data_IF_047627766886
#
_entry.id   IF_047627766886
#
_cell.length_a   1.000
_cell.length_b   1.000
_cell.length_c   1.000
_cell.angle_alpha   90.00
_cell.angle_beta   90.00
_cell.angle_gamma   90.00
#
_symmetry.space_group_name_H-M   'P 1'
#
loop_
_entity.id
_entity.type
_entity.pdbx_description
1 polymer ?
#
# COMPACT_ATOMS: atom_id res chain seq x y z
N UNK A 1 11.25 24.96 7.08
CA UNK A 1 10.51 23.57 6.96
C UNK A 1 8.56 24.14 6.73
N UNK A 2 7.74 23.42 5.84
CA UNK A 2 6.61 23.86 6.02
C UNK A 2 5.75 23.05 6.83
N UNK A 3 5.86 21.94 7.14
CA UNK A 3 5.52 21.13 8.08
C UNK A 3 5.27 21.48 9.86
N UNK A 4 6.35 21.93 9.97
CA UNK A 4 6.48 22.95 10.91
C UNK A 4 5.59 24.00 11.48
N UNK A 5 5.57 25.02 10.19
CA UNK A 5 4.64 26.09 10.08
C UNK A 5 3.31 25.64 10.55
N UNK A 6 2.66 24.64 9.42
CA UNK A 6 1.30 24.14 10.07
C UNK A 6 0.98 23.89 11.32
N UNK A 7 1.76 23.25 11.94
CA UNK A 7 1.52 22.57 13.43
C UNK A 7 2.01 23.96 14.49
N UNK A 8 2.81 24.49 14.43
CA UNK A 8 3.17 25.74 15.25
C UNK A 8 2.25 26.63 15.11
N UNK A 9 1.33 26.91 13.80
CA UNK A 9 0.30 28.00 13.47
C UNK A 9 -0.91 27.62 14.25
N UNK A 10 -1.34 26.08 14.61
CA UNK A 10 -2.24 25.50 14.73
C UNK A 10 -2.12 25.31 16.43
N UNK A 11 -0.68 25.45 17.13
CA UNK A 11 -0.45 25.76 18.57
C UNK A 11 -0.95 27.36 18.74
N UNK A 12 -0.29 28.32 17.89
CA UNK A 12 -0.58 29.61 18.27
C UNK A 12 -1.87 30.17 18.49
N UNK A 13 -2.67 29.34 17.58
CA UNK A 13 -4.55 29.79 17.40
C UNK A 13 -4.92 29.09 18.33
N UNK A 14 -4.55 28.01 19.03
CA UNK A 14 -5.13 27.38 20.29
C UNK A 14 -6.52 25.99 19.52
N UNK A 15 -5.47 25.72 18.72
CA UNK A 15 -6.75 25.08 17.76
C UNK A 15 -6.35 23.34 17.87
N UNK A 16 -5.18 23.46 18.13
CA UNK A 16 -4.10 21.76 17.91
C UNK A 16 -5.16 20.43 19.09
N UNK A 17 -5.63 20.94 20.08
CA UNK A 17 -6.75 20.26 20.80
C UNK A 17 -7.94 19.37 20.54
N UNK A 18 -8.12 20.48 19.22
CA UNK A 18 -9.44 20.14 18.38
C UNK A 18 -9.02 19.63 16.96
N UNK A 19 -7.83 19.60 16.60
CA UNK A 19 -7.01 19.06 15.03
C UNK A 19 -6.52 18.18 15.40
N UNK A 20 -7.17 17.12 14.55
CA UNK A 20 -6.11 15.84 14.40
C UNK A 20 -5.46 15.84 13.30
N UNK A 21 -3.72 15.60 13.64
CA UNK A 21 -3.04 15.71 12.12
C UNK A 21 -2.30 14.66 12.21
N UNK A 22 -2.94 14.28 10.46
CA UNK A 22 -2.05 13.12 9.73
C UNK A 22 -1.05 13.06 8.81
N UNK A 23 0.38 12.93 9.17
CA UNK A 23 1.25 12.66 8.12
C UNK A 23 1.08 11.37 7.40
N UNK A 24 0.87 11.58 6.20
CA UNK A 24 1.72 10.08 5.60
C UNK A 24 1.88 10.04 4.04
N UNK A 25 1.90 9.01 2.79
CA UNK A 25 1.97 9.38 1.49
C UNK A 25 1.09 8.60 1.12
N UNK A 26 1.14 8.69 -0.76
CA UNK A 26 0.43 7.75 -1.15
C UNK A 26 0.93 5.89 -1.49
N UNK A 27 2.21 6.34 -1.68
CA UNK A 27 2.78 4.99 -2.57
C UNK A 27 4.52 5.23 -1.34
N UNK A 28 4.85 4.08 -1.47
CA UNK A 28 6.44 4.32 -1.43
C UNK A 28 7.35 4.88 -2.22
N UNK A 29 8.58 5.00 -1.67
CA UNK A 29 9.60 6.11 -2.12
C UNK A 29 9.72 5.36 -3.94
N UNK A 30 10.20 6.25 -4.53
CA UNK A 30 10.82 6.24 -6.07
C UNK A 30 11.88 6.09 -5.94
N UNK A 31 13.02 4.73 -5.43
CA UNK A 31 13.87 4.24 -5.21
C UNK A 31 15.20 3.83 -6.79
N UNK A 32 15.23 5.40 -7.73
CA UNK A 32 15.65 4.71 -8.88
C UNK A 32 17.38 4.39 -8.88
N UNK A 33 17.84 3.59 -9.47
CA UNK A 33 17.79 2.00 -9.96
C UNK A 33 18.78 1.46 -9.82
N UNK A 34 18.46 -0.02 -9.81
CA UNK A 34 19.39 -0.79 -9.87
C UNK A 34 20.71 -1.23 -10.76
N UNK A 35 20.28 -0.15 -12.25
CA UNK A 35 21.51 -0.29 -13.06
C UNK A 35 22.52 0.73 -13.18
N UNK A 36 22.58 1.60 -11.86
CA UNK A 36 23.22 2.60 -11.41
C UNK A 36 23.09 4.39 -12.48
N UNK A 37 22.11 4.24 -13.49
CA UNK A 37 21.80 5.28 -14.32
C UNK A 37 21.62 6.73 -14.07
N UNK A 38 21.35 6.73 -12.59
CA UNK A 38 20.94 7.73 -11.78
C UNK A 38 21.01 7.95 -10.31
N UNK A 39 21.05 8.92 -9.63
CA UNK A 39 21.21 8.87 -8.21
C UNK A 39 20.13 8.93 -7.39
N UNK A 40 20.28 8.00 -6.39
CA UNK A 40 18.79 7.27 -5.57
C UNK A 40 18.36 8.84 -5.33
N UNK A 41 16.99 8.80 -5.73
CA UNK A 41 15.96 10.09 -5.08
C UNK A 41 15.89 9.94 -3.44
N UNK A 42 15.62 8.36 -3.47
CA UNK A 42 15.33 8.28 -1.88
C UNK A 42 16.23 6.40 -1.95
N UNK A 43 16.18 6.39 -0.31
CA UNK A 43 16.25 4.79 0.28
C UNK A 43 14.93 3.90 0.83
N UNK A 44 14.13 2.90 0.23
CA UNK A 44 13.26 2.12 1.06
C UNK A 44 13.83 1.06 1.86
N UNK A 45 15.07 0.79 1.77
CA UNK A 45 15.83 -0.47 2.48
C UNK A 45 15.66 -0.18 3.97
N UNK A 46 15.31 -1.22 4.74
CA UNK A 46 15.61 -2.63 4.25
C UNK A 46 14.53 -3.01 3.25
N UNK A 47 13.59 -2.28 3.10
CA UNK A 47 12.05 -2.97 2.27
C UNK A 47 12.79 -2.91 0.80
N UNK A 48 11.90 -4.12 0.41
CA UNK A 48 12.22 -4.61 -0.99
C UNK A 48 11.07 -3.82 -2.12
N UNK A 49 11.77 -3.05 -3.01
CA UNK A 49 11.33 -2.38 -4.26
C UNK A 49 10.56 -1.01 -4.04
N UNK A 50 9.91 -0.59 -4.48
CA UNK A 50 9.71 1.16 -4.49
C UNK A 50 8.37 1.61 -5.60
N UNK A 51 8.01 3.15 -5.27
CA UNK A 51 6.87 3.21 -6.21
C UNK A 51 6.72 2.37 -7.33
N UNK A 52 5.54 1.94 -7.29
CA UNK A 52 4.65 0.72 -8.22
C UNK A 52 5.38 -0.41 -8.29
N UNK A 53 5.97 -0.92 -6.85
CA UNK A 53 6.14 -2.47 -7.05
C UNK A 53 5.17 -2.84 -5.79
N UNK A 54 4.69 -4.08 -5.97
CA UNK A 54 3.93 -5.23 -4.88
C UNK A 54 4.74 -5.19 -3.88
N UNK A 55 5.68 -5.13 -3.67
CA UNK A 55 6.69 -5.13 -2.15
C UNK A 55 6.75 -4.01 -1.11
N UNK A 56 7.21 -4.20 -0.35
CA UNK A 56 6.76 -3.19 1.04
C UNK A 56 7.64 -2.22 0.81
N UNK A 57 8.35 -2.20 -0.28
CA UNK A 57 8.99 -0.80 -0.47
C UNK A 57 8.23 0.37 -1.39
N UNK A 58 7.40 -0.19 -2.31
CA UNK A 58 6.03 -0.07 -3.16
C UNK A 58 4.65 0.45 -1.83
N UNK A 59 4.19 -0.63 -1.10
CA UNK A 59 3.00 -0.68 -0.29
C UNK A 59 2.98 0.28 0.71
N UNK A 60 4.21 0.11 1.55
CA UNK A 60 4.55 0.89 3.02
C UNK A 60 4.63 2.65 3.14
N UNK A 61 4.03 3.16 3.79
CA UNK A 61 4.16 4.67 3.51
C UNK A 61 4.71 4.87 5.19
N UNK A 62 5.11 6.15 5.65
CA UNK A 62 4.90 6.61 6.70
C UNK A 62 3.43 6.66 7.01
N UNK A 63 3.13 6.75 8.34
CA UNK A 63 1.99 6.92 9.07
C UNK A 63 2.14 7.58 10.50
N UNK A 64 1.80 8.94 10.43
CA UNK A 64 2.05 9.63 12.10
C UNK A 64 0.67 10.54 12.42
N UNK A 65 0.09 10.07 13.63
CA UNK A 65 -1.25 11.24 14.21
C UNK A 65 -1.18 12.03 15.17
N UNK A 66 -0.98 12.82 15.12
CA UNK A 66 -1.21 13.69 16.28
C UNK A 66 -1.95 14.72 16.78
N UNK A 67 -2.70 14.16 18.27
CA UNK A 67 -4.11 14.66 18.62
C UNK A 67 -3.59 14.99 20.09
N UNK A 68 -3.29 16.34 20.44
CA UNK A 68 -3.07 16.57 21.53
C UNK A 68 -4.24 16.36 22.68
N UNK A 69 -4.21 15.98 24.01
CA UNK A 69 -5.42 15.55 24.90
C UNK A 69 -6.04 14.27 24.31
N UNK A 70 -5.89 13.83 23.00
CA UNK A 70 -6.77 12.10 22.58
C UNK A 70 -5.74 11.37 22.23
N UNK A 71 -4.35 11.29 21.48
CA UNK A 71 -3.84 10.31 21.08
C UNK A 71 -2.72 10.76 22.28
N UNK A 72 -2.20 9.35 23.19
CA UNK A 72 -1.10 9.62 23.27
C UNK A 72 0.28 9.94 22.79
N UNK A 73 0.56 10.80 22.98
CA UNK A 73 2.32 11.10 22.85
C UNK A 73 3.46 10.23 22.78
N UNK A 74 4.47 9.84 21.37
CA UNK A 74 5.15 9.19 21.41
C UNK A 74 5.46 7.33 21.42
N UNK A 75 3.84 7.41 21.71
CA UNK A 75 3.53 5.78 21.22
C UNK A 75 4.08 5.58 19.63
N UNK A 76 3.63 3.93 19.47
CA UNK A 76 4.11 3.59 18.36
C UNK A 76 2.97 2.31 18.19
N UNK A 77 2.48 2.17 16.93
CA UNK A 77 1.46 0.84 16.80
C UNK A 77 2.27 0.36 15.51
N UNK A 78 1.73 -1.08 15.80
CA UNK A 78 2.37 -2.52 14.82
C UNK A 78 1.20 -2.83 14.28
N UNK A 79 0.11 -2.56 14.48
CA UNK A 79 -1.45 -2.89 13.34
C UNK A 79 -1.09 -2.47 12.14
N UNK A 80 -1.26 -3.26 10.89
CA UNK A 80 -1.31 -2.82 9.58
C UNK A 80 -2.60 -1.65 9.25
N UNK A 81 -2.36 -0.77 9.20
CA UNK A 81 -3.83 0.11 8.65
C UNK A 81 -3.41 0.51 7.04
N UNK A 82 -4.47 1.34 6.71
CA UNK A 82 -4.46 1.34 5.42
C UNK A 82 -5.05 2.78 4.62
N UNK A 83 -4.71 3.51 3.82
CA UNK A 83 -5.45 4.66 3.11
C UNK A 83 -7.13 4.48 3.39
N UNK A 84 -7.29 3.85 3.14
CA UNK A 84 -9.06 3.66 2.90
C UNK A 84 -9.57 3.23 4.57
N UNK A 85 -8.65 3.37 5.58
CA UNK A 85 -8.66 2.99 6.96
C UNK A 85 -9.38 4.89 7.87
N UNK A 86 -8.89 6.29 6.33
CA UNK A 86 -9.14 7.17 6.85
C UNK A 86 -10.41 7.71 6.73
N UNK A 87 -10.82 7.38 5.86
CA UNK A 87 -12.40 7.77 5.57
C UNK A 87 -13.27 7.39 6.85
N UNK A 88 -13.52 5.89 7.37
CA UNK A 88 -14.53 5.80 8.50
C UNK A 88 -14.22 6.57 9.69
N UNK A 89 -12.68 6.31 9.66
CA UNK A 89 -12.34 7.22 11.12
C UNK A 89 -12.60 8.91 11.16
N UNK A 90 -12.37 9.28 10.05
CA UNK A 90 -12.39 10.55 9.72
C UNK A 90 -14.32 10.95 10.09
N UNK A 91 -14.72 10.08 9.22
CA UNK A 91 -16.92 10.14 9.35
C UNK A 91 -17.37 9.87 10.82
N UNK A 92 -16.62 8.76 11.65
CA UNK A 92 -16.49 8.59 13.18
C UNK A 92 -16.53 10.15 14.15
N UNK A 93 -15.34 10.80 13.70
CA UNK A 93 -14.35 11.89 14.11
C UNK A 93 -15.20 13.10 14.17
N UNK A 94 -16.25 13.41 13.53
CA UNK A 94 -16.53 14.21 12.56
C UNK A 94 -18.08 13.84 13.12
N UNK A 95 -18.76 13.15 13.55
CA UNK A 95 -20.40 12.25 13.71
C UNK A 95 -20.83 12.60 12.69
N UNK A 96 -20.54 12.64 11.54
CA UNK A 96 -21.29 12.38 10.36
C UNK A 96 -21.68 10.55 10.29
N UNK A 97 -23.09 10.90 9.36
CA UNK A 97 -23.73 9.42 8.82
C UNK A 97 -23.30 8.67 8.19
N UNK A 98 -22.97 7.70 8.76
CA UNK A 98 -22.65 6.49 8.01
C UNK A 98 -22.91 6.35 6.65
N UNK A 99 -22.13 6.37 5.34
CA UNK A 99 -22.95 6.23 4.32
C UNK A 99 -23.82 4.69 3.79
N UNK A 100 -24.63 5.01 3.12
CA UNK A 100 -25.34 3.34 2.69
C UNK A 100 -23.90 2.31 1.65
N UNK A 101 -23.07 2.82 1.16
CA UNK A 101 -22.06 2.46 0.54
C UNK A 101 -21.39 1.24 1.72
N UNK A 102 -20.92 0.07 0.50
CA UNK A 102 -19.57 -1.08 1.99
C UNK A 102 -18.61 0.58 2.04
N UNK A 103 -18.22 0.18 3.08
CA UNK A 103 -16.56 0.42 3.80
C UNK A 103 -15.89 -0.68 3.61
N UNK A 104 -14.48 -0.46 2.93
CA UNK A 104 -13.62 -1.53 3.23
C UNK A 104 -12.29 -1.11 4.37
N UNK A 105 -12.63 0.22 4.78
CA UNK A 105 -11.50 0.89 5.54
C UNK A 105 -12.10 0.43 7.21
N UNK A 106 -11.70 0.37 8.33
CA UNK A 106 -11.96 0.42 9.86
C UNK A 106 -11.75 1.75 10.47
N UNK A 107 -12.41 2.34 11.66
CA UNK A 107 -12.32 3.20 11.87
C UNK A 107 -11.07 3.00 12.79
N UNK A 108 -10.37 3.76 12.90
CA UNK A 108 -9.15 3.70 13.83
C UNK A 108 -9.35 4.65 15.55
N UNK A 109 -10.20 4.98 15.33
CA UNK A 109 -10.17 6.09 16.86
C UNK A 109 -9.70 5.17 17.89
N UNK A 110 -10.18 3.95 18.25
CA UNK A 110 -9.89 3.07 19.38
C UNK A 110 -8.38 2.62 19.38
N UNK A 111 -8.10 2.45 18.30
CA UNK A 111 -6.27 2.44 18.12
C UNK A 111 -5.61 3.38 18.18
N UNK A 112 -5.72 4.59 18.11
CA UNK A 112 -5.34 6.00 17.99
C UNK A 112 -5.14 6.58 19.73
N UNK A 113 -6.50 6.11 20.17
CA UNK A 113 -6.70 6.42 21.79
C UNK A 113 -6.04 5.47 23.05
N UNK A 114 -5.83 4.34 22.73
CA UNK A 114 -5.23 3.40 23.72
C UNK A 114 -4.52 2.62 22.68
N UNK A 115 -2.67 2.79 23.23
CA UNK A 115 -1.85 1.51 22.34
C UNK A 115 -1.82 0.28 22.52
N UNK A 116 -2.50 -0.24 23.76
CA UNK A 116 -2.69 -1.87 23.31
C UNK A 116 -3.95 -2.42 23.14
N UNK A 117 -4.77 -1.46 21.90
CA UNK A 117 -5.76 -1.80 21.39
C UNK A 117 -5.47 -2.75 20.02
N UNK A 118 -6.06 -3.57 19.90
CA UNK A 118 -5.70 -4.61 18.52
C UNK A 118 -6.89 -3.89 17.51
N UNK A 119 -6.52 -3.99 16.52
CA UNK A 119 -7.89 -4.28 15.14
C UNK A 119 -7.98 -5.80 15.25
N UNK A 120 -9.71 -6.00 14.96
CA UNK A 120 -10.03 -7.69 14.16
C UNK A 120 -9.29 -7.58 13.46
N UNK A 121 -8.78 -9.53 13.07
CA UNK A 121 -7.88 -9.69 11.89
C UNK A 121 -8.91 -9.52 10.86
N UNK A 122 -7.88 -9.04 9.59
CA UNK A 122 -8.05 -8.82 8.26
C UNK A 122 -7.69 -8.61 7.41
N UNK A 123 -7.89 -8.94 6.48
CA UNK A 123 -6.94 -8.81 4.93
C UNK A 123 -7.22 -7.67 4.22
N UNK A 124 -5.73 -7.26 4.20
CA UNK A 124 -5.49 -6.13 3.62
C UNK A 124 -4.98 -6.77 1.43
N UNK A 125 -5.46 -6.08 0.73
CA UNK A 125 -5.72 -6.18 -0.21
C UNK A 125 -4.75 -5.28 -1.43
N UNK A 126 -4.06 -5.63 -2.24
CA UNK A 126 -3.63 -4.34 -3.11
C UNK A 126 -3.87 -5.33 -4.24
N UNK A 127 -4.42 -4.55 -5.57
CA UNK A 127 -5.08 -5.16 -6.80
C UNK A 127 -3.98 -4.03 -8.21
N UNK A 128 -3.56 -4.99 -8.73
CA UNK A 128 -2.39 -4.40 -9.64
C UNK A 128 -3.18 -4.98 -11.31
N UNK A 129 -4.27 -4.80 -11.93
CA UNK A 129 -4.35 -5.76 -12.92
C UNK A 129 -3.83 -4.72 -14.64
N UNK A 130 -2.36 -4.37 -14.08
CA UNK A 130 -1.78 -3.62 -15.17
C UNK A 130 -0.20 -3.97 -14.97
N UNK A 131 0.47 -3.64 -15.84
CA UNK A 131 1.60 -3.78 -16.43
C UNK A 131 2.35 -2.51 -15.99
N UNK A 132 3.67 -2.39 -15.12
CA UNK A 132 4.37 -0.94 -14.90
C UNK A 132 6.19 -1.30 -15.50
N UNK A 133 7.17 -0.70 -15.16
CA UNK A 133 8.13 -0.85 -15.35
C UNK A 133 8.69 -1.99 -13.94
N UNK A 134 7.87 -1.84 -13.09
CA UNK A 134 8.53 -2.51 -11.90
C UNK A 134 7.51 -3.69 -11.50
N UNK A 135 6.81 -4.10 -12.19
CA UNK A 135 5.70 -5.66 -11.87
C UNK A 135 4.82 -5.53 -13.05
N UNK A 136 4.83 -7.50 -13.24
CA UNK A 136 3.72 -7.67 -14.29
C UNK A 136 2.76 -7.20 -13.23
N UNK A 137 0.97 -7.73 -13.85
CA UNK A 137 -0.14 -8.27 -13.24
C UNK A 137 -0.43 -8.46 -11.71
N UNK A 138 -0.54 -8.17 -10.63
CA UNK A 138 -0.63 -9.36 -9.67
C UNK A 138 -1.54 -8.84 -8.75
N UNK A 139 -2.02 -9.53 -7.63
CA UNK A 139 -2.99 -9.14 -6.39
C UNK A 139 -2.12 -9.42 -5.41
N UNK A 140 -1.74 -8.77 -4.13
CA UNK A 140 -1.15 -8.61 -2.63
C UNK A 140 -2.24 -8.72 -1.98
N UNK A 141 -2.32 -9.69 -0.75
CA UNK A 141 -2.88 -10.10 0.09
C UNK A 141 -2.06 -10.08 1.30
N UNK A 142 -2.47 -9.15 2.12
CA UNK A 142 -2.00 -9.28 3.56
C UNK A 142 -3.18 -9.62 4.85
N UNK A 143 -2.11 -11.16 5.71
CA UNK A 143 -3.19 -11.35 6.69
C UNK A 143 -2.29 -11.27 7.91
N UNK A 144 -1.95 -10.62 9.09
CA UNK A 144 -1.20 -10.40 10.03
C UNK A 144 -0.09 -10.74 9.27
N UNK A 145 0.96 -11.14 10.11
CA UNK A 145 2.56 -11.29 9.47
C UNK A 145 2.67 -11.93 8.39
N UNK A 146 1.74 -12.46 7.42
CA UNK A 146 1.74 -13.18 5.93
C UNK A 146 1.17 -12.21 5.03
N UNK A 147 2.25 -11.93 4.02
CA UNK A 147 2.24 -11.59 2.79
C UNK A 147 2.03 -12.59 1.36
N UNK A 148 0.94 -12.83 1.06
CA UNK A 148 0.85 -13.49 -0.74
C UNK A 148 1.10 -12.39 -2.26
N UNK A 149 1.86 -12.67 -2.69
CA UNK A 149 1.49 -11.87 -3.95
C UNK A 149 1.57 -13.36 -5.22
N UNK A 150 0.14 -12.76 -5.67
CA UNK A 150 -0.17 -13.70 -7.16
C UNK A 150 -0.16 -12.81 -8.23
N UNK A 151 0.47 -13.96 -8.97
CA UNK A 151 0.80 -13.27 -10.06
C UNK A 151 -0.15 -13.88 -11.23
N UNK A 152 -0.60 -12.84 -11.99
CA UNK A 152 -2.25 -13.49 -13.10
C UNK A 152 -1.20 -14.27 -14.24
N UNK A 153 0.52 -13.40 -14.60
CA UNK A 153 1.00 -13.73 -16.06
C UNK A 153 1.18 -15.66 -15.78
N UNK A 154 2.28 -15.47 -14.53
CA UNK A 154 2.81 -17.35 -14.72
C UNK A 154 1.62 -17.61 -13.72
N UNK A 155 0.88 -17.40 -13.13
CA UNK A 155 -0.06 -18.05 -12.09
C UNK A 155 0.56 -18.38 -10.75
N UNK A 156 1.66 -18.13 -10.42
CA UNK A 156 2.72 -18.67 -9.30
C UNK A 156 2.32 -17.45 -8.39
N UNK A 157 2.70 -18.20 -6.88
CA UNK A 157 2.60 -17.20 -5.95
C UNK A 157 3.68 -17.12 -5.14
N UNK A 158 3.99 -15.82 -4.47
CA UNK A 158 5.27 -15.86 -3.72
C UNK A 158 4.81 -15.49 -2.48
N UNK A 159 5.16 -16.41 -0.64
CA UNK A 159 4.44 -16.06 0.32
C UNK A 159 5.84 -15.77 1.15
N UNK A 160 5.46 -14.35 1.64
CA UNK A 160 6.03 -14.06 2.59
C UNK A 160 6.05 -14.33 4.11
N UNK A 161 6.65 -14.05 5.55
CA UNK A 161 6.32 -13.62 6.54
C UNK A 161 7.00 -12.24 7.56
N UNK A 162 6.44 -11.18 6.91
CA UNK A 162 7.07 -10.00 6.70
C UNK A 162 7.54 -9.25 8.05
N UNK A 163 6.72 -10.23 8.92
CA UNK A 163 7.48 -9.96 10.84
C UNK A 163 9.04 -10.39 10.76
N UNK A 164 9.47 -11.56 10.17
CA UNK A 164 10.40 -12.07 10.06
C UNK A 164 11.21 -12.15 9.43
N UNK A 165 10.70 -11.16 8.47
CA UNK A 165 11.89 -11.21 6.99
C UNK A 165 10.93 -9.86 6.19
N UNK A 166 11.52 -9.14 6.76
CA UNK A 166 10.81 -7.69 6.53
C UNK A 166 11.50 -7.16 4.71
N UNK A 167 12.42 -7.67 4.48
CA UNK A 167 12.89 -7.62 3.18
C UNK A 167 12.47 -8.71 1.73
N UNK A 168 11.54 -9.11 2.35
CA UNK A 168 10.70 -10.13 0.95
C UNK A 168 11.90 -11.07 0.35
N UNK A 169 12.83 -11.77 1.21
CA UNK A 169 13.97 -12.27 0.30
C UNK A 169 13.93 -13.83 0.40
N UNK A 170 13.18 -14.47 0.98
CA UNK A 170 12.43 -15.79 0.84
C UNK A 170 11.65 -16.05 0.91
N UNK A 171 11.31 -16.59 -0.62
CA UNK A 171 9.63 -17.14 -1.36
C UNK A 171 9.47 -18.27 -0.25
N UNK A 172 8.42 -18.46 0.61
CA UNK A 172 7.95 -19.42 1.30
C UNK A 172 6.86 -20.48 0.84
N UNK A 173 6.26 -19.88 -0.19
CA UNK A 173 4.99 -20.40 -0.98
C UNK A 173 5.63 -22.01 -0.93
N UNK A 174 6.15 -22.49 -1.69
CA UNK A 174 6.36 -24.18 -1.28
C UNK A 174 6.59 -24.81 -0.23
N UNK A 175 7.36 -24.14 1.09
CA UNK A 175 7.22 -24.62 1.94
C UNK A 175 5.81 -24.47 2.92
N UNK A 176 5.18 -23.54 2.49
CA UNK A 176 3.50 -23.30 3.40
C UNK A 176 2.43 -23.62 2.01
N UNK A 177 2.39 -24.59 1.23
CA UNK A 177 1.79 -24.52 -0.04
C UNK A 177 -0.26 -24.60 0.46
N UNK A 178 -0.54 -24.86 1.46
CA UNK A 178 -1.61 -24.48 1.72
C UNK A 178 -2.40 -23.37 2.47
N UNK A 179 -1.15 -22.65 3.13
CA UNK A 179 -1.23 -21.07 3.60
C UNK A 179 -1.32 -20.17 2.08
N UNK A 180 -0.19 -20.89 0.77
CA UNK A 180 -0.76 -19.85 -0.18
C UNK A 180 -1.93 -19.97 -0.85
N UNK A 181 -2.08 -21.57 -0.83
CA UNK A 181 -3.35 -21.80 -1.75
C UNK A 181 -4.67 -20.76 -0.81
N UNK A 182 -4.57 -20.83 0.47
CA UNK A 182 -5.62 -20.19 1.23
C UNK A 182 -5.55 -18.27 0.89
N UNK A 183 -4.62 -17.71 0.85
CA UNK A 183 -4.46 -16.21 0.58
C UNK A 183 -4.98 -16.32 -1.12
N UNK A 184 -4.71 -16.95 -1.48
CA UNK A 184 -4.52 -16.93 -2.70
C UNK A 184 -6.59 -17.33 -3.24
N UNK A 185 -7.06 -17.97 -2.54
CA UNK A 185 -8.72 -17.89 -2.81
C UNK A 185 -9.32 -17.15 -2.02
N UNK A 186 -8.93 -15.97 -1.02
CA UNK A 186 -9.11 -15.03 -0.42
C UNK A 186 -8.95 -13.77 -1.43
N UNK A 187 -7.74 -13.84 -2.25
CA UNK A 187 -7.60 -12.73 -3.16
C UNK A 187 -8.45 -12.77 -4.26
N UNK A 188 -8.94 -14.01 -4.85
CA UNK A 188 -10.07 -14.48 -6.02
C UNK A 188 -11.18 -13.59 -5.31
N UNK A 189 -11.64 -14.27 -4.59
CA UNK A 189 -13.07 -14.01 -3.52
C UNK A 189 -13.44 -12.26 -3.58
N UNK A 190 -12.23 -11.71 -3.22
CA UNK A 190 -12.24 -10.06 -3.19
C UNK A 190 -12.31 -9.91 -4.87
N UNK A 191 -11.53 -10.49 -5.36
CA UNK A 191 -12.30 -9.88 -7.21
C UNK A 191 -13.72 -10.00 -7.48
N UNK A 192 -13.89 -10.85 -6.72
CA UNK A 192 -15.42 -11.53 -7.29
C UNK A 192 -16.39 -10.84 -6.75
N UNK A 193 -16.30 -10.38 -5.43
CA UNK A 193 -17.04 -9.33 -4.66
C UNK A 193 -17.00 -7.72 -4.88
N UNK A 194 -15.78 -7.56 -5.48
CA UNK A 194 -15.30 -5.63 -5.54
C UNK A 194 -15.70 -5.94 -7.51
N UNK A 195 -16.65 -7.12 -8.26
CA UNK A 195 -16.08 -6.65 -9.18
C UNK A 195 -14.97 -6.05 -9.79
N UNK A 196 -13.55 -6.79 -10.02
CA UNK A 196 -12.35 -6.55 -9.96
C UNK A 196 -12.22 -6.97 -11.56
N UNK A 197 -11.70 -5.61 -12.32
CA UNK A 197 -11.58 -6.10 -13.98
C UNK A 197 -10.73 -6.80 -14.00
N UNK A 198 -11.35 -8.07 -14.95
CA UNK A 198 -10.43 -8.93 -15.22
C UNK A 198 -9.26 -8.79 -16.68
N UNK A 199 -8.21 -9.05 -16.41
CA UNK A 199 -7.09 -9.18 -17.43
C UNK A 199 -7.67 -10.23 -17.95
N UNK A 200 -7.49 -10.15 -19.96
CA UNK A 200 -7.74 -10.76 -20.79
C UNK A 200 -5.77 -11.18 -21.29
N UNK A 201 -6.02 -12.12 -21.83
CA UNK A 201 -4.69 -12.99 -22.34
C UNK A 201 -4.51 -11.72 -24.20
N UNK A 202 -3.32 -11.39 -24.08
CA UNK A 202 -3.03 -10.71 -25.58
C UNK A 202 -3.37 -11.16 -26.70
N UNK A 203 -4.16 -11.53 -27.29
CA UNK A 203 -4.56 -12.22 -28.51
C UNK A 203 -3.04 -12.07 -29.65
N UNK A 204 -2.40 -11.16 -29.26
CA UNK A 204 -1.27 -10.50 -30.77
C UNK A 204 0.33 -10.83 -29.31
N UNK A 205 0.50 -11.68 -28.49
CA UNK A 205 1.61 -12.15 -27.88
C UNK A 205 2.16 -12.59 -28.92
N UNK A 206 3.33 -12.11 -29.30
CA UNK A 206 4.39 -13.18 -29.58
C UNK A 206 6.11 -13.15 -28.80
N UNK A 207 6.07 -13.96 -28.18
CA UNK A 207 6.99 -14.06 -26.90
C UNK A 207 8.58 -14.10 -27.67
N UNK A 208 8.50 -13.65 -28.89
CA UNK A 208 10.20 -13.01 -30.00
C UNK A 208 9.94 -11.87 -30.23
N UNK A 209 8.86 -11.11 -29.53
CA UNK A 209 8.37 -9.88 -29.97
C UNK A 209 9.38 -9.06 -29.70
N UNK A 210 10.54 -8.14 -29.89
CA UNK A 210 11.38 -6.81 -30.29
C UNK A 210 10.80 -6.00 -30.12
N UNK A 211 10.85 -4.75 -28.63
CA UNK A 211 10.42 -3.37 -28.70
C UNK A 211 11.34 -2.64 -30.02
N UNK A 212 10.33 -2.27 -31.09
CA UNK A 212 11.58 -1.52 -32.27
C UNK A 212 11.73 -0.12 -31.59
N UNK A 213 13.67 0.21 -31.78
CA UNK A 213 14.06 0.95 -31.02
C UNK A 213 13.86 2.40 -31.66
N UNK A 214 12.02 3.19 -32.08
CA UNK A 214 12.28 4.27 -32.42
C UNK A 214 11.25 5.22 -31.30
N UNK A 215 12.04 6.00 -30.97
CA UNK A 215 11.31 6.90 -29.91
C UNK A 215 9.85 7.47 -31.37
N UNK A 216 8.74 7.15 -31.25
CA UNK A 216 8.18 8.04 -31.19
C UNK A 216 8.11 9.40 -31.46
N UNK A 217 8.51 10.24 -32.45
CA UNK A 217 8.86 11.64 -32.43
C UNK A 217 7.66 12.41 -33.16
N UNK A 218 6.44 11.97 -31.86
CA UNK A 218 5.59 13.27 -32.12
C UNK A 218 5.67 14.27 -32.75
N UNK A 219 4.40 14.97 -33.64
CA UNK A 219 4.75 15.97 -34.60
C UNK A 219 5.55 17.13 -33.99
N UNK A 220 6.46 17.91 -34.09
CA UNK A 220 6.87 18.96 -33.53
C UNK A 220 6.14 20.19 -33.41
N UNK A 221 5.03 20.38 -32.27
CA UNK A 221 4.81 21.49 -32.70
C UNK A 221 5.37 22.80 -33.29
N UNK A 222 5.29 23.57 -34.50
CA UNK A 222 5.95 24.79 -34.26
C UNK A 222 5.15 25.77 -33.56
N UNK A 223 6.02 26.35 -32.79
CA UNK A 223 5.97 27.85 -32.33
C UNK A 223 5.73 28.72 -33.07
#
# INVERSE_FOLDING_TARGET
>A
DTVGRIVRTLDELGLSRNTLVVFTSDNGGLAYPEDGRRPNNTSNLPLRGQKGSEYDGGLRVPYIFRWPGKIPAGTVHQECISGVDLYPTFLALAGAPRPKHVLDGSDLNALLSDPDRRLPKRELIWYFPSYSSFHAPCIVVRRGDWKLIHRFETGGNELYNTTKDIAETKNLAGEFPELARELEACARAWMDDADAPRMKANPEYDPNWKRSGGRRSGPKRSR
#
